data_IF_587001524641
#
_entry.id   IF_587001524641
#
_cell.length_a   1.000
_cell.length_b   1.000
_cell.length_c   1.000
_cell.angle_alpha   90.00
_cell.angle_beta   90.00
_cell.angle_gamma   90.00
#
_symmetry.space_group_name_H-M   'P 1'
#
loop_
_entity.id
_entity.type
_entity.pdbx_description
1 polymer ?
#
# COMPACT_ATOMS: atom_id res chain seq x y z
N UNK A 1 39.52 12.71 -0.87
CA UNK A 1 38.76 11.72 -1.36
C UNK A 1 37.24 11.84 -1.26
N UNK A 2 36.80 11.36 -2.23
CA UNK A 2 35.81 11.52 -2.67
C UNK A 2 34.57 10.25 -2.02
N UNK A 3 33.95 10.73 -0.97
CA UNK A 3 33.29 9.80 -0.15
C UNK A 3 32.08 9.81 -0.72
N UNK A 4 31.61 9.22 -2.20
CA UNK A 4 30.67 8.84 -2.94
C UNK A 4 29.37 8.32 -1.89
N UNK A 5 28.04 8.64 -1.68
CA UNK A 5 27.19 7.84 -1.03
C UNK A 5 26.95 6.76 -1.95
N UNK A 6 26.46 5.02 -1.28
CA UNK A 6 26.08 4.46 -1.85
C UNK A 6 25.26 4.45 -2.82
N UNK A 7 24.35 5.59 -2.70
CA UNK A 7 23.27 5.70 -3.70
C UNK A 7 24.20 6.11 -4.97
N UNK A 8 24.88 7.18 -5.00
CA UNK A 8 25.48 7.63 -5.77
C UNK A 8 26.51 6.38 -6.44
N UNK A 9 26.74 5.57 -6.06
CA UNK A 9 27.88 4.79 -6.52
C UNK A 9 26.63 3.98 -7.33
N UNK A 10 25.63 3.23 -6.56
CA UNK A 10 24.64 3.09 -7.46
C UNK A 10 24.16 3.67 -8.81
N UNK A 11 23.69 5.07 -9.02
CA UNK A 11 22.96 5.74 -10.13
C UNK A 11 24.39 5.74 -10.92
N UNK A 12 25.41 5.66 -10.68
CA UNK A 12 26.94 5.57 -11.64
C UNK A 12 27.10 4.31 -12.29
N UNK A 13 26.46 3.17 -11.51
CA UNK A 13 26.56 1.76 -12.10
C UNK A 13 25.22 1.26 -13.12
N UNK A 14 24.08 2.42 -12.90
CA UNK A 14 22.91 2.66 -13.74
C UNK A 14 23.21 2.93 -15.00
N UNK A 15 24.01 4.08 -14.70
CA UNK A 15 24.42 4.92 -15.67
C UNK A 15 25.19 3.93 -17.08
N UNK A 16 26.30 3.95 -16.50
CA UNK A 16 27.20 3.33 -17.00
C UNK A 16 26.77 1.87 -17.94
N UNK A 17 25.87 1.25 -17.39
CA UNK A 17 25.59 -0.26 -18.07
C UNK A 17 24.21 0.54 -19.47
N UNK A 18 23.36 1.69 -19.16
CA UNK A 18 22.69 2.06 -19.99
C UNK A 18 23.76 3.09 -20.74
N UNK A 19 24.95 2.92 -20.97
CA UNK A 19 25.37 3.59 -21.95
C UNK A 19 25.83 2.36 -23.08
N UNK A 20 26.58 1.01 -22.17
CA UNK A 20 26.65 0.05 -22.83
C UNK A 20 25.73 -0.70 -23.39
N UNK A 21 24.57 -0.57 -23.27
CA UNK A 21 23.14 -1.25 -23.32
C UNK A 21 21.64 -0.30 -23.47
N UNK A 22 22.23 0.51 -24.69
CA UNK A 22 21.41 1.66 -24.96
C UNK A 22 19.69 0.94 -25.84
N UNK A 23 19.52 -0.69 -25.58
CA UNK A 23 18.28 -0.87 -25.88
C UNK A 23 17.55 -1.85 -24.92
N UNK A 24 18.15 -1.78 -23.57
CA UNK A 24 17.60 -2.51 -22.26
C UNK A 24 16.59 -1.56 -21.65
N UNK A 25 15.85 -2.20 -21.20
CA UNK A 25 14.82 -1.84 -20.29
C UNK A 25 15.21 -1.55 -19.21
N UNK A 26 14.66 -0.19 -18.23
CA UNK A 26 15.12 -0.10 -17.02
C UNK A 26 15.46 -1.18 -15.83
N UNK A 27 13.82 -2.12 -16.12
CA UNK A 27 13.89 -3.80 -15.50
C UNK A 27 15.21 -4.23 -15.89
N UNK A 28 15.46 -4.77 -16.96
CA UNK A 28 16.79 -5.30 -17.48
C UNK A 28 17.84 -4.92 -16.94
N UNK A 29 18.25 -3.71 -16.68
CA UNK A 29 19.32 -3.08 -16.19
C UNK A 29 19.48 -3.42 -14.64
N UNK A 30 18.67 -2.93 -14.02
CA UNK A 30 18.26 -3.43 -12.17
C UNK A 30 18.60 -5.08 -12.07
N UNK A 31 17.95 -5.63 -13.02
CA UNK A 31 18.21 -7.19 -12.79
C UNK A 31 19.67 -7.28 -13.33
N UNK A 32 20.67 -6.86 -14.35
CA UNK A 32 21.78 -6.58 -14.07
C UNK A 32 22.70 -6.27 -13.01
N UNK A 33 22.15 -5.13 -12.54
CA UNK A 33 22.87 -5.30 -11.25
C UNK A 33 22.96 -5.84 -10.23
N UNK A 34 21.40 -6.45 -10.11
CA UNK A 34 21.19 -7.55 -8.98
C UNK A 34 22.13 -8.67 -8.86
N UNK A 35 22.50 -8.72 -10.17
CA UNK A 35 23.31 -9.57 -10.79
C UNK A 35 24.88 -9.55 -10.46
N UNK A 36 25.90 -8.63 -11.23
CA UNK A 36 26.95 -8.27 -11.49
C UNK A 36 27.41 -7.73 -9.77
N UNK A 37 26.33 -7.02 -9.17
CA UNK A 37 26.91 -6.53 -8.41
C UNK A 37 26.17 -6.37 -6.81
N UNK A 38 26.53 -7.69 -6.23
CA UNK A 38 25.96 -8.03 -4.99
C UNK A 38 25.48 -7.37 -3.74
N UNK A 39 26.96 -6.14 -3.30
CA UNK A 39 26.27 -5.13 -2.74
C UNK A 39 25.08 -3.58 -2.72
N UNK A 40 24.68 -4.09 -4.04
CA UNK A 40 23.41 -3.04 -4.62
C UNK A 40 22.53 -3.76 -4.60
N UNK A 41 22.31 -5.78 -4.41
CA UNK A 41 21.25 -6.39 -4.53
C UNK A 41 20.04 -5.62 -3.80
N UNK A 42 19.83 -5.06 -3.08
CA UNK A 42 18.56 -4.48 -2.02
C UNK A 42 18.23 -3.35 -2.49
N UNK A 43 19.26 -2.58 -2.87
CA UNK A 43 18.59 -1.37 -3.81
C UNK A 43 17.89 -1.60 -5.07
N UNK A 44 18.69 -2.70 -5.85
CA UNK A 44 18.63 -3.29 -6.99
C UNK A 44 16.98 -3.72 -7.09
N UNK A 45 16.66 -4.56 -6.10
CA UNK A 45 15.16 -5.04 -5.94
C UNK A 45 14.25 -4.03 -5.53
N UNK A 46 14.83 -3.38 -4.52
CA UNK A 46 13.70 -1.88 -4.75
C UNK A 46 13.42 -1.47 -5.77
N UNK A 47 14.66 -0.84 -6.82
CA UNK A 47 13.70 -0.13 -8.11
C UNK A 47 13.64 -1.32 -8.79
N UNK A 48 13.61 -2.59 -8.94
CA UNK A 48 12.64 -3.88 -9.74
C UNK A 48 11.04 -3.70 -9.33
N UNK A 49 11.30 -3.60 -7.97
CA UNK A 49 9.49 -3.54 -7.16
C UNK A 49 8.71 -2.24 -7.24
N UNK A 50 9.82 -1.56 -7.64
CA UNK A 50 8.78 -0.02 -7.53
C UNK A 50 8.83 -0.08 -9.10
N UNK A 51 9.47 -0.18 -10.18
CA UNK A 51 9.44 -0.72 -11.66
C UNK A 51 7.93 -1.62 -11.45
N UNK A 52 7.56 -2.61 -11.25
CA UNK A 52 6.30 -3.56 -10.92
C UNK A 52 4.77 -2.50 -10.77
N UNK A 53 5.69 -2.13 -9.43
CA UNK A 53 4.29 -1.15 -9.09
C UNK A 53 3.87 0.20 -9.89
N UNK A 54 4.88 0.47 -10.65
CA UNK A 54 4.45 1.97 -11.86
C UNK A 54 3.86 1.18 -12.93
N UNK A 55 4.23 0.05 -13.29
CA UNK A 55 3.25 -1.03 -14.38
C UNK A 55 2.57 -1.72 -14.00
N UNK A 56 1.82 -1.40 -12.75
CA UNK A 56 0.28 -1.83 -12.37
C UNK A 56 0.34 -3.75 -12.09
N UNK A 57 1.76 -3.69 -11.50
CA UNK A 57 2.12 -5.59 -11.61
C UNK A 57 2.34 -5.41 -9.74
N UNK A 58 1.25 -5.05 -9.00
CA UNK A 58 1.56 -4.97 -7.49
C UNK A 58 1.80 -6.55 -7.26
N UNK A 59 1.13 -7.61 -7.66
CA UNK A 59 1.70 -8.98 -6.98
C UNK A 59 3.33 -9.14 -7.18
N UNK A 60 3.94 -8.91 -8.65
CA UNK A 60 4.95 -8.89 -9.16
C UNK A 60 6.18 -7.97 -7.73
N UNK A 61 5.44 -6.67 -7.12
CA UNK A 61 6.30 -5.86 -6.89
C UNK A 61 5.84 -6.34 -5.31
N UNK A 62 5.41 -7.33 -4.77
CA UNK A 62 4.88 -7.80 -3.53
C UNK A 62 5.48 -8.54 -3.45
N UNK A 63 5.31 -9.58 -4.27
CA UNK A 63 7.02 -10.69 -4.42
C UNK A 63 8.22 -10.32 -3.83
N UNK A 64 9.05 -9.59 -4.78
CA UNK A 64 10.09 -8.60 -4.68
C UNK A 64 10.13 -8.04 -3.08
N UNK A 65 9.21 -7.24 -3.01
CA UNK A 65 9.50 -6.47 -1.75
C UNK A 65 9.32 -7.45 -0.52
N UNK A 66 8.99 -8.44 -0.31
CA UNK A 66 8.99 -9.38 0.70
C UNK A 66 10.53 -9.82 0.74
N UNK A 67 11.33 -9.50 0.03
CA UNK A 67 12.61 -10.23 0.36
C UNK A 67 13.49 -8.78 0.60
N UNK A 68 13.04 -7.61 0.69
CA UNK A 68 13.52 -6.38 1.20
C UNK A 68 13.73 -6.55 2.50
N UNK A 69 15.25 -5.97 3.27
CA UNK A 69 14.99 -6.09 4.46
C UNK A 69 13.99 -4.85 5.19
N UNK A 70 13.34 -5.36 6.38
CA UNK A 70 12.29 -4.45 6.81
C UNK A 70 12.32 -2.89 7.17
N UNK A 71 13.91 -2.76 7.40
CA UNK A 71 14.08 -1.57 7.70
C UNK A 71 15.11 -0.61 6.36
N UNK A 72 14.47 -1.38 5.46
CA UNK A 72 14.98 -0.65 3.73
C UNK A 72 13.92 0.87 3.49
N UNK A 73 14.06 1.56 3.50
CA UNK A 73 14.00 3.21 2.84
C UNK A 73 12.10 2.82 2.03
N UNK A 74 11.27 3.35 2.86
CA UNK A 74 10.14 3.33 2.10
C UNK A 74 9.86 1.80 1.84
N UNK A 75 10.17 0.76 2.01
CA UNK A 75 9.64 -0.65 1.54
C UNK A 75 7.92 -0.76 2.09
N UNK A 76 8.21 -0.51 3.27
CA UNK A 76 7.06 -1.02 4.09
C UNK A 76 5.85 -0.32 2.96
N UNK A 77 6.03 1.35 2.86
CA UNK A 77 5.03 2.47 2.08
C UNK A 77 4.67 1.92 0.50
N UNK A 78 5.32 1.22 0.52
CA UNK A 78 5.44 0.44 -1.24
C UNK A 78 4.70 -0.46 -1.29
N UNK A 79 4.82 -1.82 0.42
CA UNK A 79 3.66 -2.94 0.33
C UNK A 79 2.63 -2.11 0.52
N UNK A 80 2.57 -1.25 1.55
CA UNK A 80 0.70 -0.76 1.82
C UNK A 80 0.17 -0.40 0.72
N UNK A 81 0.71 0.45 -0.54
CA UNK A 81 0.33 0.74 -1.11
C UNK A 81 -0.29 -0.79 -2.63
N UNK A 82 1.09 -0.99 -2.46
CA UNK A 82 0.39 -2.81 -3.54
C UNK A 82 -0.57 -3.69 -2.55
N UNK A 83 -0.65 -3.76 -1.49
CA UNK A 83 -1.60 -4.12 -1.09
C UNK A 83 -2.94 -3.85 -1.02
N UNK A 84 -3.16 -2.73 -1.00
CA UNK A 84 -4.77 -1.61 -1.11
C UNK A 84 -4.90 -1.57 -2.68
N UNK A 85 -3.96 -1.90 -3.76
CA UNK A 85 -4.35 -2.02 -4.44
C UNK A 85 -4.96 -3.26 -5.39
N UNK A 86 -4.33 -4.33 -4.72
CA UNK A 86 -4.91 -5.42 -5.32
C UNK A 86 -6.31 -6.55 -4.21
N UNK A 87 -6.91 -5.11 -3.25
CA UNK A 87 -7.58 -5.72 -2.20
C UNK A 87 -7.77 -6.17 -1.23
N UNK A 88 -5.81 -6.17 -0.67
CA UNK A 88 -5.33 -6.57 0.59
C UNK A 88 -5.86 -5.80 1.45
N UNK A 89 -7.03 -5.43 1.85
CA UNK A 89 -6.84 -4.31 3.30
C UNK A 89 -6.73 -4.19 4.30
N UNK A 90 -6.39 -5.45 4.60
CA UNK A 90 -6.10 -6.20 6.27
C UNK A 90 -4.43 -5.57 5.77
N UNK A 91 -3.92 -6.21 5.04
CA UNK A 91 -2.46 -6.30 5.02
C UNK A 91 -2.06 -4.65 4.76
N UNK A 92 -2.58 -4.08 3.45
CA UNK A 92 -2.79 -2.37 3.72
C UNK A 92 -3.00 -2.04 4.98
N UNK A 93 -3.71 -2.16 5.84
CA UNK A 93 -3.86 -1.16 7.03
C UNK A 93 -2.84 -1.38 7.83
N UNK A 94 -2.52 -2.42 8.04
CA UNK A 94 -1.59 -3.22 9.28
C UNK A 94 0.11 -2.41 8.64
N UNK A 95 0.05 -2.48 7.74
CA UNK A 95 1.62 -1.61 6.77
C UNK A 95 1.33 -0.24 7.11
N UNK A 96 0.31 0.73 7.17
CA UNK A 96 -0.06 1.92 7.00
C UNK A 96 0.11 2.24 8.61
N UNK A 97 -0.64 1.51 9.60
CA UNK A 97 -0.69 1.92 10.98
C UNK A 97 0.95 1.66 11.15
N UNK A 98 1.69 0.92 11.10
CA UNK A 98 2.95 0.32 10.96
C UNK A 98 3.46 1.70 10.72
N UNK A 99 3.41 2.41 9.63
CA UNK A 99 4.42 3.99 9.14
C UNK A 99 4.09 5.04 10.03
N UNK A 100 2.53 4.64 10.32
CA UNK A 100 1.66 5.84 11.08
C UNK A 100 2.00 6.01 12.64
N UNK A 101 2.59 4.80 13.22
CA UNK A 101 3.16 4.66 14.53
C UNK A 101 4.92 4.78 14.65
N UNK A 102 4.95 4.82 13.73
CA UNK A 102 6.76 5.06 13.63
C UNK A 102 6.51 6.64 12.87
N UNK A 103 5.88 7.71 12.91
CA UNK A 103 5.50 8.94 11.89
C UNK A 103 5.29 9.60 13.09
N UNK A 104 4.31 9.14 13.95
CA UNK A 104 3.82 9.92 15.00
C UNK A 104 4.88 10.57 16.25
N UNK A 105 6.40 10.29 15.87
CA UNK A 105 7.63 10.73 16.57
C UNK A 105 7.85 12.23 15.75
N UNK A 106 7.35 12.74 14.71
CA UNK A 106 7.81 14.01 13.48
C UNK A 106 6.28 14.44 13.14
N UNK A 107 6.05 15.39 13.94
CA UNK A 107 4.27 15.95 14.29
C UNK A 107 3.64 16.71 12.96
N UNK A 108 3.86 17.07 11.77
CA UNK A 108 3.92 18.08 11.50
C UNK A 108 3.84 17.33 9.30
N UNK A 109 3.73 16.60 9.00
CA UNK A 109 3.64 16.15 7.46
C UNK A 109 2.28 15.03 6.98
N UNK A 110 1.80 14.85 8.25
CA UNK A 110 0.54 13.48 8.15
C UNK A 110 -0.96 13.47 8.13
N UNK A 111 -1.05 14.77 7.66
CA UNK A 111 -2.67 14.73 7.37
C UNK A 111 -3.29 14.11 6.35
N UNK A 112 -2.84 13.98 5.05
CA UNK A 112 -3.18 12.82 4.06
C UNK A 112 -2.90 11.63 4.37
N UNK A 113 -1.90 11.35 5.33
CA UNK A 113 -1.59 10.00 5.50
C UNK A 113 -2.44 9.41 7.02
N UNK A 114 -2.94 10.52 7.73
CA UNK A 114 -4.04 10.03 8.40
C UNK A 114 -5.26 9.87 8.38
N UNK A 115 -5.74 10.75 7.07
CA UNK A 115 -7.20 10.24 6.16
C UNK A 115 -7.03 8.72 5.27
N UNK A 116 -5.88 8.68 5.30
CA UNK A 116 -5.95 7.23 4.53
C UNK A 116 -6.50 6.25 5.34
N UNK A 117 -5.43 6.51 6.44
CA UNK A 117 -5.80 5.17 7.60
C UNK A 117 -7.06 5.27 8.21
N UNK A 118 -7.26 6.69 8.56
CA UNK A 118 -8.93 6.53 8.73
C UNK A 118 -9.91 5.92 8.43
N UNK A 119 -9.38 6.72 6.43
CA UNK A 119 -10.78 6.03 5.42
C UNK A 119 -10.21 4.53 5.70
N UNK A 120 -9.50 3.54 5.55
CA UNK A 120 -9.73 2.06 5.71
C UNK A 120 -9.99 2.11 6.70
N UNK A 121 -9.80 2.53 7.94
CA UNK A 121 -10.62 1.81 9.55
C UNK A 121 -11.86 1.98 9.42
N UNK A 122 -12.36 2.60 8.70
CA UNK A 122 -13.88 2.94 8.84
C UNK A 122 -14.57 1.90 7.40
N UNK A 123 -13.58 1.66 6.08
CA UNK A 123 -14.02 0.22 5.74
C UNK A 123 -13.97 -0.53 6.15
N UNK A 124 -12.73 -1.33 7.10
CA UNK A 124 -12.30 -2.36 7.75
C UNK A 124 -13.72 -2.61 8.87
N UNK A 125 -13.93 -1.64 9.43
CA UNK A 125 -14.94 -1.57 10.52
C UNK A 125 -16.24 -2.30 9.58
N UNK A 126 -16.67 -0.83 8.85
CA UNK A 126 -17.86 -1.78 8.16
C UNK A 126 -17.86 -3.04 7.40
N UNK A 127 -17.06 -3.19 6.85
CA UNK A 127 -17.09 -4.83 6.45
C UNK A 127 -16.81 -5.70 7.57
N UNK A 128 -15.89 -5.54 8.68
CA UNK A 128 -16.37 -6.56 9.65
C UNK A 128 -17.56 -6.58 10.29
N UNK A 129 -18.00 -5.42 10.61
CA UNK A 129 -19.47 -5.54 11.13
C UNK A 129 -20.26 -6.11 10.16
N UNK A 130 -20.38 -5.68 8.46
CA UNK A 130 -21.22 -6.29 7.83
C UNK A 130 -21.14 -8.27 7.65
N UNK A 131 -19.67 -9.05 8.22
CA UNK A 131 -19.44 -9.65 7.95
C UNK A 131 -19.91 -10.34 8.91
N UNK A 132 -19.86 -9.70 10.73
CA UNK A 132 -20.94 -10.63 11.51
C UNK A 132 -22.43 -10.54 11.29
N UNK A 133 -23.24 -9.49 10.66
CA UNK A 133 -24.47 -9.45 10.56
C UNK A 133 -24.63 -10.02 9.00
N UNK A 134 -23.87 -10.67 8.28
CA UNK A 134 -24.36 -11.10 7.51
C UNK A 134 -24.51 -12.94 8.37
N UNK A 135 -23.64 -13.17 9.18
CA UNK A 135 -23.99 -14.46 10.14
C UNK A 135 -25.12 -14.40 10.60
N UNK A 136 -25.36 -13.16 11.25
CA UNK A 136 -26.72 -12.94 12.04
C UNK A 136 -27.39 -12.70 10.99
N UNK A 137 -28.00 -12.51 9.94
CA UNK A 137 -28.56 -12.87 9.16
C UNK A 137 -29.16 -13.99 8.18
N UNK A 138 -28.60 -15.17 8.68
CA UNK A 138 -29.11 -16.42 8.26
C UNK A 138 -29.97 -16.84 9.42
N UNK A 139 -30.42 -16.11 10.54
CA UNK A 139 -31.43 -16.14 11.10
C UNK A 139 -32.42 -15.47 11.31
N UNK A 140 -33.91 -15.73 10.79
CA UNK A 140 -34.78 -15.66 10.53
C UNK A 140 -35.62 -14.23 11.24
N UNK A 141 -36.12 -14.01 10.13
CA UNK A 141 -36.57 -11.76 10.26
C UNK A 141 -37.70 -11.69 11.64
N UNK A 142 -37.90 -13.09 12.34
CA UNK A 142 -38.90 -13.00 13.31
C UNK A 142 -37.69 -13.20 14.70
N UNK A 143 -36.52 -13.93 14.43
CA UNK A 143 -35.65 -14.24 15.58
C UNK A 143 -34.63 -12.85 15.74
N UNK A 144 -34.73 -11.66 14.89
CA UNK A 144 -33.99 -10.65 15.40
C UNK A 144 -34.45 -9.88 16.08
N UNK A 145 -33.42 -9.57 17.32
CA UNK A 145 -33.76 -8.50 18.39
C UNK A 145 -33.98 -7.05 17.74
N UNK A 146 -34.97 -6.45 18.63
CA UNK A 146 -34.94 -5.21 18.21
C UNK A 146 -33.86 -4.01 18.09
N UNK A 147 -33.28 -4.48 18.80
CA UNK A 147 -31.72 -3.94 18.88
C UNK A 147 -30.92 -4.16 17.79
N UNK A 148 -31.02 -5.35 17.20
CA UNK A 148 -30.81 -6.04 15.83
C UNK A 148 -31.31 -4.65 14.80
N UNK A 149 -32.56 -4.84 14.57
CA UNK A 149 -33.31 -4.25 14.15
C UNK A 149 -32.97 -2.29 13.53
N UNK A 150 -32.48 -1.99 14.70
CA UNK A 150 -31.99 -0.74 15.33
C UNK A 150 -30.81 -0.63 14.56
N UNK A 151 -29.71 -1.50 14.85
CA UNK A 151 -28.31 -1.51 14.09
C UNK A 151 -28.37 -1.63 12.86
N UNK A 152 -29.46 -2.14 12.23
CA UNK A 152 -29.30 -2.56 10.77
C UNK A 152 -29.66 -1.73 10.10
N UNK A 153 -30.69 -0.32 10.78
CA UNK A 153 -31.22 0.97 10.30
C UNK A 153 -29.96 2.03 9.84
N UNK A 154 -29.48 1.69 11.27
CA UNK A 154 -28.30 2.16 11.59
C UNK A 154 -26.97 2.71 10.84
N UNK A 155 -26.66 0.93 10.37
CA UNK A 155 -25.75 0.62 9.36
C UNK A 155 -26.40 1.46 7.79
N UNK A 156 -27.48 0.88 7.69
CA UNK A 156 -28.17 1.20 6.09
C UNK A 156 -27.99 3.16 5.68
N UNK A 157 -27.84 4.12 7.30
CA UNK A 157 -27.59 4.69 6.97
C UNK A 157 -26.54 5.57 6.83
N UNK A 158 -25.51 4.56 7.28
CA UNK A 158 -23.96 5.08 7.81
C UNK A 158 -23.76 4.75 6.07
N UNK A 159 -23.85 3.30 5.41
CA UNK A 159 -23.62 3.25 4.38
C UNK A 159 -24.08 4.06 3.08
N UNK A 160 -25.37 4.49 2.94
CA UNK A 160 -26.21 5.71 2.46
C UNK A 160 -25.06 7.05 2.68
N UNK A 161 -24.57 7.60 3.43
CA UNK A 161 -23.49 8.77 3.68
C UNK A 161 -21.99 7.97 3.47
N UNK A 162 -21.57 7.39 3.77
CA UNK A 162 -20.22 7.03 2.56
C UNK A 162 -21.09 7.32 1.25
N UNK A 163 -21.57 6.66 0.80
CA UNK A 163 -21.73 6.13 -1.00
C UNK A 163 -21.79 7.67 -1.22
N UNK A 164 -22.69 8.69 -0.45
CA UNK A 164 -22.31 9.70 -1.13
C UNK A 164 -21.62 10.84 -0.55
N UNK A 165 -20.98 10.42 0.08
CA UNK A 165 -19.23 11.35 0.56
C UNK A 165 -18.38 11.11 -0.47
N UNK A 166 -18.51 9.63 -1.02
CA UNK A 166 -17.28 8.94 -2.42
C UNK A 166 -18.00 9.40 -3.65
N UNK A 167 -19.59 9.65 -3.70
CA UNK A 167 -19.58 10.55 -4.97
C UNK A 167 -19.36 12.14 -5.18
N UNK A 168 -19.36 12.77 -3.93
CA UNK A 168 -18.55 14.02 -3.98
C UNK A 168 -17.69 14.58 -4.26
N UNK A 169 -16.57 13.38 -3.27
CA UNK A 169 -14.70 13.41 -3.94
C UNK A 169 -14.32 12.82 -5.05
N UNK A 170 -15.50 12.15 -6.03
CA UNK A 170 -15.40 11.96 -7.13
C UNK A 170 -15.45 12.96 -8.01
N UNK A 171 -16.03 13.78 -7.82
CA UNK A 171 -16.54 15.63 -8.28
C UNK A 171 -15.76 16.97 -8.02
N UNK A 172 -14.87 16.31 -7.28
CA UNK A 172 -13.50 17.40 -7.16
C UNK A 172 -11.98 17.10 -7.65
N UNK A 173 -12.03 15.80 -8.10
CA UNK A 173 -10.97 15.78 -8.95
C UNK A 173 -11.00 15.37 -10.29
N UNK A 174 -12.15 16.12 -10.40
CA UNK A 174 -12.73 16.57 -12.19
C UNK A 174 -12.64 18.05 -12.32
#
# INVERSE_FOLDING_TARGET
MNNQSNQEKFNQQVKNLKHENSNKSDLEIYLEIAKKYPKFLVEAKYKIAYYYKTHEQYENALKIAKEIPENYKNIKMLMAKCYSKIGDEESALKHYEEIANNQIKDSDKNKKFNEEVNHLKMTNMVRNDFEIWQQVAKYDDKTLSAVAKEKMNEYKNIRKKIKQNCEQLKKCDS
#
